data_IF_811254815368
#
_entry.id   IF_811254815368
#
_cell.length_a   1.000
_cell.length_b   1.000
_cell.length_c   1.000
_cell.angle_alpha   90.00
_cell.angle_beta   90.00
_cell.angle_gamma   90.00
#
_symmetry.space_group_name_H-M   'P 1'
#
loop_
_entity.id
_entity.type
_entity.pdbx_description
1 polymer ?
#
# COMPACT_ATOMS: atom_id res chain seq x y z
N UNK A 1 10.25 -2.72 10.17
CA UNK A 1 8.92 -2.38 10.72
C UNK A 1 9.13 -1.66 12.00
N UNK A 2 10.19 -1.40 12.54
CA UNK A 2 10.28 -0.49 13.46
C UNK A 2 10.34 0.92 13.45
N UNK A 3 10.47 1.12 12.20
CA UNK A 3 10.63 2.51 11.83
C UNK A 3 9.08 3.21 12.28
N UNK A 4 8.04 2.00 11.93
CA UNK A 4 6.78 2.59 12.03
C UNK A 4 6.03 2.44 13.41
N UNK A 5 6.80 1.86 14.15
CA UNK A 5 6.48 1.66 15.49
C UNK A 5 5.43 2.55 16.29
N UNK A 6 4.13 2.15 16.83
CA UNK A 6 3.21 3.49 16.87
C UNK A 6 2.49 4.22 16.45
N UNK A 7 2.58 3.49 14.80
CA UNK A 7 1.61 4.11 13.35
C UNK A 7 0.70 3.03 12.54
N UNK A 8 -0.14 3.65 12.04
CA UNK A 8 -1.64 2.56 11.24
C UNK A 8 -0.32 3.09 9.70
N UNK A 9 -0.41 1.64 9.30
CA UNK A 9 0.44 2.11 8.41
C UNK A 9 -0.32 0.59 7.52
N UNK A 10 -0.90 1.53 5.96
CA UNK A 10 -1.94 1.07 5.04
C UNK A 10 -0.45 0.22 4.21
N UNK A 11 0.12 -0.75 3.57
CA UNK A 11 0.92 -1.19 3.15
C UNK A 11 -0.10 -1.72 1.65
N UNK A 12 0.45 -1.38 0.85
CA UNK A 12 0.05 -1.35 -0.82
C UNK A 12 0.19 -1.85 -1.73
N UNK A 13 0.52 -3.23 -2.68
CA UNK A 13 0.80 -3.66 -3.98
C UNK A 13 0.54 -2.21 -5.08
N UNK A 14 1.65 -1.63 -5.30
CA UNK A 14 1.00 -0.45 -6.44
C UNK A 14 1.62 -0.91 -7.88
N UNK A 15 1.25 -0.07 -8.76
CA UNK A 15 1.54 -0.33 -10.47
C UNK A 15 1.12 1.09 -10.98
N UNK A 16 1.89 1.20 -12.08
CA UNK A 16 1.74 2.63 -12.68
C UNK A 16 1.10 2.28 -13.90
N UNK A 17 1.16 1.40 -14.91
CA UNK A 17 0.24 1.04 -15.54
C UNK A 17 -1.06 -0.02 -15.82
N UNK A 18 -1.65 0.33 -14.57
CA UNK A 18 -3.13 -0.21 -13.93
C UNK A 18 -3.79 0.44 -14.44
N UNK A 19 -5.31 0.03 -14.81
CA UNK A 19 -6.62 0.35 -14.67
C UNK A 19 -7.05 0.72 -13.61
N UNK A 20 -6.21 0.57 -12.39
CA UNK A 20 -6.54 1.13 -10.92
C UNK A 20 -5.88 2.14 -10.59
N UNK A 21 -4.50 2.58 -11.36
CA UNK A 21 -3.31 3.41 -11.20
C UNK A 21 -3.95 4.89 -10.81
N UNK A 22 -5.54 5.36 -11.33
CA UNK A 22 -6.20 6.33 -10.58
C UNK A 22 -6.16 6.72 -8.62
N UNK A 23 -6.22 5.39 -8.38
CA UNK A 23 -6.24 5.05 -6.65
C UNK A 23 -5.41 5.61 -5.48
N UNK A 24 -4.37 6.13 -6.84
CA UNK A 24 -3.00 6.75 -6.31
C UNK A 24 -3.55 8.34 -5.43
N UNK A 25 -4.17 8.98 -6.27
CA UNK A 25 -4.91 10.17 -5.47
C UNK A 25 -5.34 9.97 -4.55
N UNK A 26 -6.30 9.16 -4.51
CA UNK A 26 -7.27 8.73 -3.14
C UNK A 26 -6.34 8.25 -1.89
N UNK A 27 -5.17 7.35 -2.20
CA UNK A 27 -4.29 6.83 -1.43
C UNK A 27 -3.14 8.16 -0.82
N UNK A 28 -3.03 9.43 -1.81
CA UNK A 28 -2.43 10.47 -1.08
C UNK A 28 -3.11 11.31 -0.34
N UNK A 29 -4.61 11.29 -0.68
CA UNK A 29 -5.49 11.93 0.20
C UNK A 29 -5.67 11.36 1.89
N UNK A 30 -5.82 9.96 1.37
CA UNK A 30 -6.08 9.30 2.70
C UNK A 30 -4.49 9.57 3.69
N UNK A 31 -3.04 9.51 2.92
CA UNK A 31 -2.31 9.94 3.48
C UNK A 31 -1.74 11.07 4.13
N UNK A 32 -2.06 12.20 3.20
CA UNK A 32 -2.10 13.62 3.58
C UNK A 32 -2.83 14.27 5.23
N UNK A 33 -4.50 13.14 5.02
CA UNK A 33 -5.34 13.47 5.42
C UNK A 33 -4.96 13.13 7.07
N UNK A 34 -4.67 11.76 7.21
CA UNK A 34 -3.41 11.36 8.76
C UNK A 34 -2.16 11.39 9.05
N UNK A 35 -1.46 11.64 8.14
CA UNK A 35 -0.05 11.77 8.60
C UNK A 35 -0.26 12.42 9.86
N UNK A 36 -0.32 13.78 10.16
CA UNK A 36 -0.40 13.93 11.65
C UNK A 36 -0.94 13.64 12.97
N UNK A 37 -1.59 12.39 12.31
CA UNK A 37 -2.53 11.34 13.34
C UNK A 37 -1.96 10.03 13.49
N UNK A 38 -0.50 9.92 13.01
CA UNK A 38 0.56 8.78 13.14
C UNK A 38 -0.10 7.33 12.02
N UNK A 39 -0.30 8.38 10.76
CA UNK A 39 -0.86 7.05 9.56
C UNK A 39 0.26 7.35 8.44
N UNK A 40 0.31 6.17 8.21
CA UNK A 40 1.29 6.18 6.55
C UNK A 40 0.83 5.59 5.53
N UNK A 41 0.56 5.88 4.28
CA UNK A 41 0.32 4.96 3.00
C UNK A 41 1.92 4.26 2.83
N UNK A 42 2.32 2.99 2.83
CA UNK A 42 3.66 2.22 2.18
C UNK A 42 3.04 1.72 0.65
N UNK A 43 4.01 2.52 -0.26
CA UNK A 43 3.42 2.00 -1.51
C UNK A 43 4.48 1.41 -1.66
N UNK A 44 4.29 -0.54 -2.49
CA UNK A 44 5.58 -1.49 -2.73
C UNK A 44 5.03 -1.51 -3.95
N UNK A 45 5.71 -1.37 -5.22
CA UNK A 45 5.70 -1.42 -6.60
C UNK A 45 6.40 -2.96 -7.06
N UNK A 46 5.42 -3.32 -7.47
CA UNK A 46 5.49 -4.64 -8.26
C UNK A 46 5.06 -4.70 -9.29
N UNK A 47 5.99 -6.35 -10.47
CA UNK A 47 5.55 -6.20 -11.57
C UNK A 47 4.97 -7.60 -12.04
N UNK A 48 4.50 -8.40 -10.65
CA UNK A 48 3.68 -9.79 -10.98
C UNK A 48 2.66 -9.63 -11.66
N UNK A 49 2.17 -8.50 -11.74
CA UNK A 49 0.46 -8.32 -12.30
C UNK A 49 0.00 -8.08 -13.48
N UNK A 50 0.42 -8.78 -14.70
CA UNK A 50 0.15 -8.32 -16.31
C UNK A 50 1.25 -7.04 -16.93
N UNK A 51 2.72 -7.23 -15.77
CA UNK A 51 4.03 -6.25 -16.70
C UNK A 51 3.83 -5.16 -16.57
N UNK A 52 2.45 -4.77 -15.35
CA UNK A 52 2.35 -3.62 -15.09
C UNK A 52 2.88 -2.20 -14.64
N UNK A 53 4.42 -2.89 -14.09
CA UNK A 53 5.26 -1.76 -13.61
C UNK A 53 6.96 -1.76 -13.72
N UNK A 54 7.18 -1.62 -15.50
CA UNK A 54 8.30 -2.20 -15.89
C UNK A 54 9.62 -1.40 -15.55
N UNK A 55 9.14 -0.69 -15.04
CA UNK A 55 10.11 0.93 -14.73
C UNK A 55 10.81 0.25 -13.63
N UNK A 56 12.26 1.26 -13.81
CA UNK A 56 13.17 1.26 -12.38
C UNK A 56 12.54 1.99 -11.33
N UNK A 57 13.31 1.87 -9.60
CA UNK A 57 12.31 2.60 -8.71
C UNK A 57 11.99 3.98 -9.05
N UNK A 58 13.53 4.76 -10.04
CA UNK A 58 13.58 6.09 -9.82
C UNK A 58 12.23 6.23 -10.72
N UNK A 59 12.13 5.52 -11.48
CA UNK A 59 10.70 6.05 -13.05
C UNK A 59 9.81 5.87 -12.15
N UNK A 60 9.39 4.82 -11.44
CA UNK A 60 8.11 4.71 -10.89
C UNK A 60 8.34 6.13 -9.88
N UNK A 61 8.58 6.57 -8.90
CA UNK A 61 8.50 7.43 -8.20
C UNK A 61 8.18 8.36 -8.94
N UNK A 62 9.57 9.12 -9.89
CA UNK A 62 8.99 9.80 -10.95
C UNK A 62 7.72 10.10 -11.19
N UNK A 63 6.97 8.77 -11.82
CA UNK A 63 5.78 8.59 -12.30
C UNK A 63 4.68 9.03 -11.26
N UNK A 64 4.89 8.86 -9.67
CA UNK A 64 4.20 8.89 -8.84
C UNK A 64 3.95 9.91 -8.43
N UNK A 65 5.04 10.46 -8.74
CA UNK A 65 4.83 12.63 -7.87
C UNK A 65 4.58 13.15 -8.81
N UNK A 66 4.88 12.81 -10.65
CA UNK A 66 4.83 13.85 -11.21
C UNK A 66 3.30 13.71 -12.22
N UNK A 67 2.44 12.46 -11.55
CA UNK A 67 1.09 12.68 -12.24
C UNK A 67 0.13 12.25 -11.03
N UNK A 68 0.57 11.94 -9.77
CA UNK A 68 -0.47 11.82 -9.13
C UNK A 68 -0.10 12.86 -7.29
N UNK A 69 1.63 13.33 -7.45
CA UNK A 69 1.22 14.04 -6.14
C UNK A 69 1.96 13.42 -4.69
N UNK A 70 2.32 12.07 -5.43
CA UNK A 70 2.62 11.38 -4.13
C UNK A 70 3.40 11.56 -3.50
N UNK A 71 3.41 11.97 -1.98
CA UNK A 71 4.09 11.96 -0.71
C UNK A 71 4.11 11.05 0.28
N UNK A 72 3.57 9.91 -0.04
CA UNK A 72 3.79 8.74 0.85
C UNK A 72 5.22 8.08 0.51
N UNK A 73 5.77 7.19 1.11
CA UNK A 73 6.85 6.38 0.88
C UNK A 73 6.53 5.19 -0.14
N UNK A 74 7.47 5.50 -1.31
CA UNK A 74 7.86 4.36 -1.93
C UNK A 74 9.16 2.84 -1.71
N UNK A 75 8.62 1.90 -1.98
CA UNK A 75 10.01 0.93 -1.84
C UNK A 75 10.57 0.55 -3.28
N UNK A 76 11.98 0.33 -2.80
CA UNK A 76 12.37 -0.91 -4.24
C UNK A 76 11.27 -1.56 -4.65
N UNK A 77 11.14 -1.67 -5.98
CA UNK A 77 10.20 -2.82 -6.93
C UNK A 77 10.39 -4.17 -6.26
N UNK A 78 9.71 -5.29 -5.70
CA UNK A 78 9.88 -6.13 -5.34
C UNK A 78 8.76 -7.02 -5.59
N UNK A 79 8.87 -8.59 -5.44
CA UNK A 79 7.86 -9.78 -5.57
C UNK A 79 6.65 -10.07 -4.51
N UNK A 80 5.66 -10.30 -4.69
CA UNK A 80 4.76 -10.23 -3.72
C UNK A 80 4.14 -11.76 -3.56
N UNK A 81 4.82 -12.48 -4.26
CA UNK A 81 3.92 -13.71 -4.61
C UNK A 81 4.97 -14.54 -4.96
N UNK A 82 4.85 -16.27 -5.26
CA UNK A 82 5.80 -17.30 -5.07
C UNK A 82 7.29 -17.01 -4.51
N UNK A 83 8.27 -18.19 -4.97
CA UNK A 83 9.25 -18.38 -4.32
C UNK A 83 9.80 -17.01 -3.82
N UNK A 84 10.21 -16.20 -4.70
CA UNK A 84 11.00 -14.98 -4.29
C UNK A 84 10.13 -13.88 -3.94
N UNK A 85 8.78 -14.17 -2.78
CA UNK A 85 8.21 -13.44 -2.30
C UNK A 85 8.69 -12.12 -1.29
N UNK A 86 8.85 -11.22 -1.24
CA UNK A 86 9.34 -10.10 0.13
C UNK A 86 8.87 -10.92 1.39
N UNK A 87 10.10 -10.97 2.56
CA UNK A 87 9.43 -11.28 3.88
C UNK A 87 8.50 -10.00 4.59
N UNK A 88 8.61 -9.09 3.86
CA UNK A 88 7.18 -8.27 4.26
C UNK A 88 5.68 -8.79 3.60
N UNK A 89 5.50 -9.26 2.76
CA UNK A 89 4.76 -10.00 1.99
C UNK A 89 4.17 -11.00 2.27
N UNK A 90 4.98 -12.04 3.02
CA UNK A 90 5.13 -13.22 3.69
C UNK A 90 4.21 -13.20 5.12
N UNK A 91 5.10 -12.42 5.66
CA UNK A 91 4.25 -11.79 7.03
C UNK A 91 2.87 -11.09 7.00
N UNK A 92 2.24 -10.56 5.84
CA UNK A 92 1.28 -9.19 5.39
C UNK A 92 0.55 -10.61 5.50
N UNK A 93 0.63 -11.44 4.10
CA UNK A 93 -0.17 -12.74 3.84
C UNK A 93 -0.21 -13.98 4.58
N UNK A 94 0.43 -14.02 5.68
CA UNK A 94 0.15 -15.20 6.53
C UNK A 94 0.06 -16.41 6.10
N UNK A 95 -1.00 -17.44 6.47
CA UNK A 95 -1.46 -18.30 5.70
C UNK A 95 -2.57 -18.53 4.41
N UNK A 96 -2.44 -16.62 4.32
CA UNK A 96 -3.56 -16.68 3.50
C UNK A 96 -3.66 -16.62 1.73
N UNK A 97 -4.32 -16.78 1.18
CA UNK A 97 -4.49 -16.58 -0.40
C UNK A 97 -3.41 -15.87 -0.86
N UNK A 98 -2.21 -16.37 -1.88
CA UNK A 98 -1.64 -15.41 -2.56
C UNK A 98 -2.28 -13.67 -3.10
N UNK A 99 -1.36 -12.56 -3.20
CA UNK A 99 -2.03 -11.54 -3.45
C UNK A 99 -2.43 -12.06 -4.82
N UNK A 100 -4.12 -11.33 -5.36
CA UNK A 100 -4.50 -11.36 -6.84
C UNK A 100 -4.63 -10.60 -7.59
N UNK A 101 -4.25 -9.09 -7.27
CA UNK A 101 -4.15 -8.01 -8.28
C UNK A 101 -3.17 -7.01 -7.91
N UNK A 102 -2.95 -6.09 -8.21
CA UNK A 102 -2.62 -4.86 -8.19
C UNK A 102 -3.79 -4.37 -7.67
N UNK A 103 -2.89 -2.85 -6.27
CA UNK A 103 -3.52 -2.26 -5.18
C UNK A 103 -4.74 -3.29 -4.06
N UNK A 104 -3.46 -4.52 -3.81
CA UNK A 104 -4.04 -5.01 -2.71
C UNK A 104 -3.69 -4.30 -1.85
N UNK A 105 -4.58 -4.53 -0.60
CA UNK A 105 -4.21 -2.90 0.60
C UNK A 105 -4.11 -4.33 1.86
N UNK A 106 -2.99 -4.09 2.82
CA UNK A 106 -3.50 -4.32 4.34
C UNK A 106 -2.93 -3.23 4.98
N UNK A 107 -4.14 -3.24 6.21
CA UNK A 107 -4.12 -2.30 7.41
C UNK A 107 -3.26 -2.86 8.46
N UNK A 108 -2.40 -2.46 8.23
CA UNK A 108 -1.31 -2.90 9.83
C UNK A 108 -1.44 -1.80 11.15
N UNK A 109 -1.82 -2.44 12.54
CA UNK A 109 -2.25 -1.18 13.51
C UNK A 109 -0.85 -1.01 14.17
N UNK A 110 -0.57 -0.08 15.10
CA UNK A 110 0.21 0.69 15.77
C UNK A 110 1.29 -0.62 16.50
N UNK A 111 0.86 -1.72 16.95
CA UNK A 111 1.42 -2.70 17.32
C UNK A 111 1.71 -3.53 16.28
N UNK A 112 2.07 -3.18 15.04
CA UNK A 112 2.21 -4.41 14.00
C UNK A 112 1.42 -5.38 13.73
N UNK A 113 0.51 -5.70 14.07
CA UNK A 113 -0.51 -6.87 13.39
C UNK A 113 -1.04 -6.08 12.37
N UNK A 114 -1.60 -7.25 11.67
CA UNK A 114 -2.48 -6.86 10.27
C UNK A 114 -4.15 -6.81 10.90
N UNK A 115 -4.62 -5.77 10.90
CA UNK A 115 -5.98 -5.30 11.18
C UNK A 115 -6.93 -5.53 10.23
N UNK A 116 -6.46 -5.81 8.41
CA UNK A 116 -7.36 -5.83 7.68
C UNK A 116 -6.59 -6.32 6.16
N UNK A 117 -7.17 -7.14 5.52
CA UNK A 117 -6.70 -7.09 4.03
C UNK A 117 -8.13 -6.74 3.60
N UNK A 118 -7.66 -5.88 2.14
CA UNK A 118 -8.81 -5.19 1.26
C UNK A 118 -8.76 -5.71 -0.20
N UNK A 119 -9.23 -5.45 -1.30
CA UNK A 119 -9.00 -6.48 -2.07
C UNK A 119 -8.66 -4.92 -3.13
N UNK A 120 -8.42 -5.51 -4.79
CA UNK A 120 -8.01 -4.34 -5.25
C UNK A 120 -8.95 -3.03 -5.79
N UNK A 121 -10.51 -3.55 -5.71
CA UNK A 121 -11.34 -2.93 -5.98
C UNK A 121 -11.82 -1.92 -4.55
N UNK A 122 -11.20 -2.11 -3.58
CA UNK A 122 -11.89 -1.73 -2.53
C UNK A 122 -11.06 -0.04 -2.82
N UNK A 123 -12.01 1.22 -2.66
CA UNK A 123 -11.51 2.34 -3.09
C UNK A 123 -10.63 3.01 -1.94
N UNK A 124 -9.99 3.98 -2.12
CA UNK A 124 -9.27 4.75 -0.41
C UNK A 124 -10.39 5.81 0.33
N UNK A 125 -11.34 5.89 -0.69
CA UNK A 125 -12.31 6.72 -0.08
C UNK A 125 -13.41 5.75 0.31
N UNK A 126 -14.00 4.78 0.24
CA UNK A 126 -14.68 4.12 1.01
C UNK A 126 -14.76 3.92 2.19
N UNK A 127 -16.22 4.53 2.76
CA UNK A 127 -16.61 4.44 4.15
C UNK A 127 -16.62 3.54 4.92
N UNK A 128 -16.33 2.53 4.74
CA UNK A 128 -16.04 1.19 5.57
C UNK A 128 -14.62 1.32 5.67
N UNK A 129 -13.54 1.33 4.79
CA UNK A 129 -12.42 1.48 4.72
C UNK A 129 -12.05 2.55 5.26
N UNK A 130 -12.11 3.71 5.39
CA UNK A 130 -11.91 5.06 5.94
C UNK A 130 -11.94 4.72 7.60
N UNK A 131 -13.37 4.46 7.87
CA UNK A 131 -13.60 4.08 9.61
C UNK A 131 -12.66 3.25 10.09
N UNK A 132 -12.00 1.65 9.61
CA UNK A 132 -11.33 0.76 9.72
C UNK A 132 -10.04 1.26 9.93
N UNK A 133 -9.55 2.55 9.23
CA UNK A 133 -8.39 3.46 9.39
C UNK A 133 -8.35 4.03 10.42
N UNK A 134 -9.53 5.37 10.88
CA UNK A 134 -9.51 5.90 11.70
C UNK A 134 -9.76 5.30 13.16
N UNK A 135 -10.17 4.18 13.13
CA UNK A 135 -10.29 3.47 14.72
C UNK A 135 -9.25 2.91 14.84
N UNK A 136 -8.05 2.68 14.08
CA UNK A 136 -6.57 1.79 14.58
C UNK A 136 -5.89 3.41 14.70
N UNK A 137 -6.03 4.77 14.52
CA UNK A 137 -5.23 5.96 14.56
C UNK A 137 -4.88 6.03 15.74
N UNK A 138 -3.75 6.17 16.46
CA UNK A 138 -3.25 7.02 17.57
C UNK A 138 -4.15 7.65 18.24
N UNK A 139 -4.34 7.58 19.49
CA UNK A 139 -4.70 8.93 20.60
C UNK A 139 -4.22 9.63 21.04
#
# INVERSE_FOLDING_TARGET
MDRYRGHVVLVVNVASRCGLTPQYAGLETLHEKYADRGFTVLGVPCNQFGGQEPGTAADIEDFCQVNYGVTFPLTEKVDVNGAGRHPLYTALVGDGPDIQWNFEKFLVGPDGAVAGRYGPQTEPEDGEFVAAVEKLLPR
#
